data_IF_159556786635
#
_entry.id   IF_159556786635
#
_cell.length_a   1.000
_cell.length_b   1.000
_cell.length_c   1.000
_cell.angle_alpha   90.00
_cell.angle_beta   90.00
_cell.angle_gamma   90.00
#
_symmetry.space_group_name_H-M   'P 1'
#
loop_
_entity.id
_entity.type
_entity.pdbx_description
1 polymer ?
#
# COMPACT_ATOMS: atom_id res chain seq x y z
N UNK A 1 6.23 -25.17 22.91
CA UNK A 1 6.50 -24.31 22.35
C UNK A 1 6.33 -25.36 20.93
N UNK A 2 5.17 -25.43 20.69
CA UNK A 2 4.99 -26.16 19.32
C UNK A 2 5.37 -25.50 18.19
N UNK A 3 6.77 -26.35 17.49
CA UNK A 3 7.60 -26.41 16.39
C UNK A 3 6.57 -26.90 15.34
N UNK A 4 5.35 -26.19 14.97
CA UNK A 4 4.32 -26.67 13.74
C UNK A 4 4.96 -26.60 12.46
N UNK A 5 5.62 -27.53 12.02
CA UNK A 5 5.80 -28.08 10.92
C UNK A 5 4.68 -27.65 9.82
N UNK A 6 4.92 -26.60 9.45
CA UNK A 6 3.62 -26.29 8.46
C UNK A 6 3.42 -26.92 7.02
N UNK A 7 2.68 -27.60 6.15
CA UNK A 7 2.20 -28.55 5.07
C UNK A 7 3.45 -27.89 4.22
N UNK A 8 3.60 -26.33 4.29
CA UNK A 8 4.06 -25.53 2.58
C UNK A 8 4.95 -25.20 3.12
N UNK A 9 5.05 -24.37 4.06
CA UNK A 9 5.78 -23.29 4.99
C UNK A 9 6.93 -23.89 5.44
N UNK A 10 8.38 -23.05 5.40
CA UNK A 10 9.45 -23.32 6.42
C UNK A 10 8.90 -22.60 7.31
N UNK A 11 9.64 -22.58 8.62
CA UNK A 11 9.18 -22.18 9.55
C UNK A 11 9.60 -20.32 9.49
N UNK A 12 10.82 -20.18 9.04
CA UNK A 12 11.13 -18.75 8.71
C UNK A 12 10.23 -17.91 7.50
N UNK A 13 9.80 -18.69 6.73
CA UNK A 13 8.65 -18.33 5.75
C UNK A 13 7.25 -17.90 6.63
N UNK A 14 6.75 -18.77 7.41
CA UNK A 14 5.89 -18.65 8.74
C UNK A 14 6.19 -17.80 9.68
N UNK A 15 7.47 -17.06 10.05
CA UNK A 15 7.65 -16.49 10.97
C UNK A 15 7.58 -15.29 10.40
N UNK A 16 8.29 -15.05 9.24
CA UNK A 16 8.05 -13.80 8.42
C UNK A 16 6.46 -13.46 7.93
N UNK A 17 5.87 -13.95 7.24
CA UNK A 17 4.29 -13.68 7.16
C UNK A 17 3.60 -13.09 8.49
N UNK A 18 3.65 -13.65 9.80
CA UNK A 18 3.40 -13.80 10.97
C UNK A 18 3.61 -12.34 11.37
N UNK A 19 4.84 -11.70 11.19
CA UNK A 19 5.91 -10.42 11.54
C UNK A 19 4.90 -9.41 10.51
N UNK A 20 4.82 -9.53 9.58
CA UNK A 20 4.14 -8.55 8.24
C UNK A 20 2.59 -8.60 8.90
N UNK A 21 1.86 -9.60 9.67
CA UNK A 21 0.70 -9.23 10.27
C UNK A 21 0.34 -8.67 11.27
N UNK A 22 1.48 -8.57 11.83
CA UNK A 22 1.57 -7.69 12.93
C UNK A 22 1.94 -6.23 12.49
N UNK A 23 2.15 -5.95 11.90
CA UNK A 23 2.20 -4.60 11.21
C UNK A 23 0.85 -3.56 10.99
N UNK A 24 1.24 -2.05 11.82
CA UNK A 24 -0.48 -1.73 11.58
C UNK A 24 -0.65 -1.17 10.89
N UNK A 25 -0.13 -0.64 9.37
CA UNK A 25 -0.84 -0.36 8.24
C UNK A 25 -0.53 -1.89 7.46
N UNK A 26 -0.65 -2.51 7.32
CA UNK A 26 -1.23 -3.86 6.40
C UNK A 26 -2.49 -3.63 5.70
N UNK A 27 -2.28 -3.34 4.47
CA UNK A 27 -3.61 -3.47 3.45
C UNK A 27 -4.23 -4.45 3.95
N UNK A 28 -6.08 -4.32 4.09
CA UNK A 28 -6.72 -5.72 4.41
C UNK A 28 -6.93 -6.90 3.59
N UNK A 29 -6.63 -6.55 1.65
CA UNK A 29 -6.23 -7.78 0.81
C UNK A 29 -5.11 -8.25 1.21
N UNK A 30 -4.17 -7.57 1.94
CA UNK A 30 -2.66 -8.15 2.05
C UNK A 30 -2.61 -9.28 3.58
N UNK A 31 -3.65 -8.63 4.52
CA UNK A 31 -3.68 -9.17 5.43
C UNK A 31 -4.47 -10.97 5.43
N UNK A 32 -5.72 -10.41 4.36
CA UNK A 32 -6.57 -11.38 4.04
C UNK A 32 -5.78 -12.75 3.20
N UNK A 33 -4.60 -12.41 2.65
CA UNK A 33 -3.74 -13.17 1.48
C UNK A 33 -3.03 -13.84 2.06
N UNK A 34 -2.13 -13.62 3.17
CA UNK A 34 -1.16 -13.92 4.39
C UNK A 34 -2.32 -14.78 5.20
N UNK A 35 -3.39 -15.03 5.69
CA UNK A 35 -4.45 -15.50 6.59
C UNK A 35 -4.64 -16.71 5.59
N UNK A 36 -4.68 -16.41 4.14
CA UNK A 36 -5.00 -17.80 3.76
C UNK A 36 -3.85 -18.30 3.41
N UNK A 37 -2.74 -17.79 3.10
CA UNK A 37 -1.49 -18.86 3.05
C UNK A 37 -1.39 -19.50 4.65
N UNK A 38 -1.49 -18.96 5.58
CA UNK A 38 -1.23 -19.93 6.82
C UNK A 38 -2.50 -20.88 7.22
N UNK A 39 -3.52 -20.26 6.98
CA UNK A 39 -4.38 -21.36 7.12
C UNK A 39 -4.51 -22.77 6.05
N UNK A 40 -3.97 -22.42 4.53
CA UNK A 40 -3.74 -23.64 3.67
C UNK A 40 -2.48 -24.10 4.44
N UNK A 41 -1.17 -23.81 4.72
CA UNK A 41 0.00 -24.39 5.71
C UNK A 41 -0.67 -25.18 6.65
N UNK A 42 -1.60 -24.73 8.00
CA UNK A 42 -2.40 -25.60 8.80
C UNK A 42 -3.10 -26.53 8.20
N UNK A 43 -3.62 -26.64 6.88
CA UNK A 43 -4.07 -28.05 6.33
C UNK A 43 -5.99 -27.15 6.07
N UNK A 44 -5.86 -26.77 6.45
CA UNK A 44 -7.61 -25.58 6.43
C UNK A 44 -7.75 -26.18 4.80
N UNK A 45 -8.90 -26.56 4.59
CA UNK A 45 -9.72 -26.41 3.28
C UNK A 45 -10.25 -25.10 2.75
N UNK A 46 -10.49 -25.31 1.64
CA UNK A 46 -10.50 -23.94 1.01
C UNK A 46 -11.99 -23.51 1.52
N UNK A 47 -12.75 -24.50 1.70
CA UNK A 47 -14.51 -24.10 2.22
C UNK A 47 -14.22 -23.45 4.12
N UNK A 48 -13.15 -24.19 4.99
CA UNK A 48 -13.11 -23.40 6.21
C UNK A 48 -12.65 -22.26 5.68
N UNK A 49 -11.42 -21.76 5.12
CA UNK A 49 -10.85 -20.95 4.72
C UNK A 49 -12.09 -19.45 4.49
N UNK A 50 -12.84 -20.02 3.48
CA UNK A 50 -13.76 -18.80 3.45
C UNK A 50 -14.79 -18.33 3.99
N UNK A 51 -15.49 -19.79 5.01
CA UNK A 51 -16.08 -19.01 6.39
C UNK A 51 -15.50 -18.59 7.13
N UNK A 52 -13.83 -18.72 7.13
CA UNK A 52 -13.03 -17.60 8.22
C UNK A 52 -13.00 -16.23 7.73
N UNK A 53 -12.70 -16.13 6.61
CA UNK A 53 -11.97 -15.16 6.23
C UNK A 53 -12.95 -14.19 5.14
N UNK A 54 -14.22 -14.84 5.31
CA UNK A 54 -15.21 -14.33 4.04
C UNK A 54 -15.29 -13.12 2.63
N UNK A 55 -14.66 -14.68 1.70
CA UNK A 55 -13.50 -14.47 0.81
C UNK A 55 -13.93 -14.94 -0.11
N UNK A 56 -14.29 -14.83 -1.68
CA UNK A 56 -14.26 -15.22 -2.67
C UNK A 56 -13.61 -16.84 -2.65
N UNK A 57 -13.82 -17.74 -3.59
CA UNK A 57 -13.79 -19.18 -4.07
C UNK A 57 -12.31 -19.02 -4.79
N UNK A 58 -12.27 -18.20 -5.59
CA UNK A 58 -11.54 -17.53 -6.68
C UNK A 58 -10.09 -17.26 -5.72
N UNK A 59 -10.74 -16.34 -4.83
CA UNK A 59 -9.46 -15.75 -3.99
C UNK A 59 -9.00 -16.66 -2.85
N UNK A 60 -9.36 -17.31 -2.37
CA UNK A 60 -9.20 -18.68 -1.35
C UNK A 60 -8.11 -19.65 -2.45
N UNK A 61 -9.09 -19.83 -3.40
CA UNK A 61 -7.79 -21.25 -4.47
C UNK A 61 -6.56 -20.49 -4.78
N UNK A 62 -6.69 -19.50 -5.20
CA UNK A 62 -5.37 -18.66 -5.83
C UNK A 62 -4.31 -18.85 -5.05
N UNK A 63 -4.52 -18.29 -3.50
CA UNK A 63 -3.36 -18.07 -2.39
C UNK A 63 -3.24 -19.25 -2.06
N UNK A 64 -4.48 -20.31 -2.19
CA UNK A 64 -3.82 -22.01 -1.54
C UNK A 64 -2.65 -22.28 -2.70
N UNK A 65 -3.14 -22.02 -3.75
CA UNK A 65 -1.96 -22.46 -4.90
C UNK A 65 -0.89 -22.13 -4.55
N UNK A 66 -0.90 -20.84 -4.27
CA UNK A 66 0.69 -20.46 -4.15
C UNK A 66 1.30 -20.73 -3.01
N UNK A 67 0.37 -21.48 -2.01
CA UNK A 67 1.26 -21.50 -0.68
C UNK A 67 1.92 -22.70 -0.99
N UNK A 68 1.11 -24.12 -1.74
CA UNK A 68 1.30 -25.16 -2.01
C UNK A 68 2.53 -25.25 -3.06
N UNK A 69 2.98 -24.18 -4.11
CA UNK A 69 3.51 -23.59 -5.00
C UNK A 69 5.19 -23.85 -4.28
N UNK A 70 5.15 -23.51 -3.06
CA UNK A 70 6.67 -23.22 -2.39
C UNK A 70 7.37 -22.07 -2.78
N UNK A 71 6.67 -20.74 -3.37
CA UNK A 71 7.35 -19.96 -3.82
C UNK A 71 6.73 -18.83 -3.34
N UNK A 72 6.69 -19.22 -1.63
CA UNK A 72 6.21 -17.83 -1.17
C UNK A 72 6.70 -16.61 -0.60
N UNK A 73 7.98 -16.97 -1.01
CA UNK A 73 9.23 -15.54 -1.09
C UNK A 73 8.86 -14.54 -2.02
N UNK A 74 7.86 -14.55 -2.95
CA UNK A 74 7.42 -13.57 -4.10
C UNK A 74 6.60 -13.43 -3.97
N UNK A 75 5.65 -14.05 -2.92
CA UNK A 75 4.05 -13.73 -2.61
C UNK A 75 3.52 -12.22 -3.23
N UNK A 76 4.38 -11.14 -2.79
CA UNK A 76 4.00 -9.86 -2.86
C UNK A 76 4.17 -9.28 -4.39
N UNK A 77 4.59 -10.11 -5.30
CA UNK A 77 5.28 -10.29 -6.22
C UNK A 77 3.81 -10.43 -7.44
N UNK A 78 3.09 -11.45 -6.74
CA UNK A 78 1.58 -11.88 -7.23
C UNK A 78 0.73 -10.43 -7.08
N UNK A 79 1.10 -9.31 -6.19
CA UNK A 79 0.27 -8.41 -5.91
C UNK A 79 -0.60 -8.06 -7.79
N UNK A 80 -1.93 -7.75 -7.71
CA UNK A 80 -2.48 -7.75 -9.05
C UNK A 80 -2.71 -6.35 -8.93
N UNK A 81 -1.97 -5.91 -9.41
CA UNK A 81 -2.62 -4.05 -10.01
C UNK A 81 -1.17 -3.68 -10.57
N UNK A 82 -1.25 -2.74 -11.94
CA UNK A 82 0.01 -1.84 -12.05
C UNK A 82 0.46 -1.37 -10.50
N UNK A 83 2.25 -1.39 -10.84
CA UNK A 83 3.00 -1.06 -9.29
C UNK A 83 2.08 0.76 -9.56
N UNK A 84 1.87 1.05 -8.12
CA UNK A 84 1.68 2.47 -8.02
C UNK A 84 2.53 2.95 -8.80
N UNK A 85 2.44 4.34 -9.64
CA UNK A 85 3.82 4.94 -10.12
C UNK A 85 4.21 5.62 -9.77
N UNK A 86 4.18 5.82 -8.20
CA UNK A 86 4.28 6.58 -7.09
C UNK A 86 4.93 5.56 -6.12
N UNK A 87 6.47 5.76 -6.57
CA UNK A 87 7.70 5.00 -5.62
C UNK A 87 7.60 5.48 -3.84
N UNK A 88 8.39 5.04 -2.79
CA UNK A 88 8.13 5.71 -1.68
C UNK A 88 8.68 7.06 -1.65
N UNK A 89 10.39 6.99 -2.55
CA UNK A 89 10.92 8.56 -2.44
C UNK A 89 9.95 9.65 -3.01
N UNK A 90 9.16 9.17 -3.84
CA UNK A 90 8.48 10.49 -4.35
C UNK A 90 7.15 10.99 -3.54
N UNK A 91 6.64 9.76 -2.57
CA UNK A 91 5.57 10.33 -1.71
C UNK A 91 6.46 11.21 -0.22
N UNK A 92 7.81 11.07 0.16
CA UNK A 92 8.02 11.84 0.91
C UNK A 92 9.21 12.64 0.40
N UNK A 93 8.99 13.12 -1.01
CA UNK A 93 9.65 14.37 -0.95
C UNK A 93 8.20 14.99 -1.40
N UNK A 94 6.78 14.75 -1.90
CA UNK A 94 6.10 15.04 -1.66
C UNK A 94 5.34 15.87 -0.18
N UNK A 95 5.49 14.94 0.82
CA UNK A 95 5.47 15.04 1.91
C UNK A 95 6.31 16.85 2.37
N UNK A 96 7.44 16.45 1.77
CA UNK A 96 8.49 17.79 2.15
C UNK A 96 7.85 18.72 1.26
N UNK A 97 7.50 18.50 0.34
CA UNK A 97 6.94 19.97 -0.33
C UNK A 97 5.97 20.50 0.34
N UNK A 98 4.49 19.96 0.34
CA UNK A 98 3.57 20.30 1.01
C UNK A 98 3.91 21.33 2.80
N UNK A 99 4.68 20.65 3.60
CA UNK A 99 5.51 21.00 4.54
C UNK A 99 6.27 22.40 4.42
N UNK A 100 6.63 22.86 3.17
CA UNK A 100 7.40 23.90 3.07
C UNK A 100 7.29 24.67 2.14
N UNK A 101 7.38 26.21 1.82
CA UNK A 101 6.50 27.47 1.53
C UNK A 101 7.27 27.25 -0.26
N UNK A 102 6.33 27.32 -1.18
CA UNK A 102 6.53 27.12 -2.64
C UNK A 102 8.19 28.02 -2.71
N UNK A 103 8.19 29.39 -1.68
CA UNK A 103 9.41 30.47 -2.21
C UNK A 103 10.76 29.86 -1.46
N UNK A 104 10.63 28.74 -1.15
CA UNK A 104 12.04 28.17 -0.53
C UNK A 104 12.76 27.42 -1.67
N UNK A 105 11.31 27.08 -2.68
CA UNK A 105 11.96 26.51 -3.84
C UNK A 105 12.08 27.50 -5.21
N UNK A 106 12.16 28.89 -5.13
CA UNK A 106 12.11 29.65 -5.88
C UNK A 106 10.75 30.37 -6.42
N UNK A 107 9.74 29.41 -6.18
CA UNK A 107 8.60 29.97 -6.16
C UNK A 107 8.11 31.68 -5.77
N UNK A 108 7.37 32.48 -6.44
CA UNK A 108 6.41 33.83 -6.43
C UNK A 108 5.31 33.25 -5.36
N UNK A 109 4.46 32.06 -5.66
CA UNK A 109 3.70 32.09 -5.02
C UNK A 109 3.39 31.64 -3.20
N UNK A 110 2.74 32.07 -2.91
CA UNK A 110 2.46 31.10 -1.08
C UNK A 110 1.59 29.91 -0.74
N UNK A 111 1.01 29.25 -1.56
CA UNK A 111 0.48 27.63 -1.44
C UNK A 111 0.63 26.81 -2.98
N UNK A 112 0.75 25.83 -2.35
CA UNK A 112 1.13 24.82 -3.49
C UNK A 112 -0.17 24.27 -4.08
N UNK A 113 -0.35 24.82 -5.22
CA UNK A 113 -1.34 23.95 -6.14
C UNK A 113 -0.65 22.32 -6.29
N UNK A 114 -2.05 21.63 -6.53
CA UNK A 114 -1.80 20.91 -7.11
C UNK A 114 -1.09 20.06 -8.92
N UNK A 115 -1.53 21.39 -9.33
CA UNK A 115 -0.56 21.86 -10.39
C UNK A 115 0.71 21.74 -10.64
N UNK A 116 1.09 23.08 -9.48
CA UNK A 116 2.40 23.72 -9.49
C UNK A 116 3.36 22.00 -8.78
N UNK A 117 2.87 21.15 -8.13
CA UNK A 117 3.41 19.83 -7.66
C UNK A 117 3.00 18.49 -8.18
N UNK A 118 2.50 18.83 -9.12
CA UNK A 118 2.37 18.01 -10.11
C UNK A 118 3.84 18.73 -11.44
N UNK A 119 3.89 19.60 -11.79
CA UNK A 119 5.08 20.06 -12.32
C UNK A 119 6.40 19.87 -12.46
N UNK A 120 6.68 20.35 -10.64
CA UNK A 120 8.06 20.21 -9.79
C UNK A 120 8.25 18.44 -9.51
N UNK A 121 7.55 17.46 -9.07
CA UNK A 121 7.70 16.33 -8.92
C UNK A 121 7.94 15.56 -10.41
N UNK A 122 7.15 16.14 -11.56
CA UNK A 122 7.34 15.55 -12.90
C UNK A 122 9.16 16.44 -13.49
N UNK A 123 9.36 17.22 -12.55
CA UNK A 123 10.73 17.78 -13.45
C UNK A 123 12.22 16.97 -12.17
N UNK A 124 11.81 16.61 -11.03
CA UNK A 124 12.16 16.25 -9.99
C UNK A 124 12.40 14.33 -10.08
N UNK A 125 11.49 13.95 -11.02
CA UNK A 125 11.84 12.21 -10.62
C UNK A 125 11.06 11.69 -12.67
N UNK A 126 11.01 12.49 -13.16
CA UNK A 126 10.37 12.42 -14.78
C UNK A 126 8.75 11.59 -14.73
N UNK A 127 8.01 11.53 -13.55
CA UNK A 127 6.94 10.83 -13.09
C UNK A 127 5.93 11.89 -13.39
N UNK A 128 4.99 11.82 -14.60
CA UNK A 128 3.72 12.94 -15.00
C UNK A 128 2.17 12.09 -14.22
N UNK A 129 2.01 12.88 -13.48
CA UNK A 129 1.09 12.81 -12.66
C UNK A 129 0.08 13.57 -12.92
N UNK A 130 -1.58 13.44 -12.58
CA UNK A 130 -2.41 13.93 -12.86
C UNK A 130 -2.69 15.01 -11.57
N UNK A 131 -2.92 16.42 -11.85
CA UNK A 131 -2.89 17.05 -10.32
C UNK A 131 -4.03 16.71 -9.48
N UNK A 132 -5.28 15.91 -10.11
CA UNK A 132 -6.27 15.26 -9.29
C UNK A 132 -5.62 14.39 -8.44
N UNK A 133 -4.91 13.21 -9.00
CA UNK A 133 -3.77 12.19 -8.45
C UNK A 133 -3.18 12.90 -7.32
N UNK A 134 -2.07 13.78 -7.24
CA UNK A 134 -1.58 14.39 -6.60
C UNK A 134 -1.95 14.99 -5.49
N UNK A 135 -3.60 15.92 -5.31
CA UNK A 135 -4.57 16.31 -4.87
C UNK A 135 -4.87 14.98 -4.15
N UNK A 136 -5.31 14.12 -4.18
CA UNK A 136 -5.77 12.82 -3.51
C UNK A 136 -4.35 12.44 -2.53
N UNK A 137 -3.00 12.32 -2.86
CA UNK A 137 -1.85 12.02 -2.56
C UNK A 137 -1.82 13.10 -1.35
N UNK A 138 -1.85 14.17 -0.97
CA UNK A 138 -1.84 15.16 -0.40
C UNK A 138 -2.77 15.42 0.41
N UNK A 139 -3.96 14.73 -0.17
CA UNK A 139 -4.97 14.61 1.06
C UNK A 139 -4.90 13.39 1.99
N UNK A 140 -4.25 12.01 1.41
CA UNK A 140 -4.01 11.39 2.27
C UNK A 140 -2.71 11.80 3.35
N UNK A 141 -1.54 12.60 2.80
CA UNK A 141 -0.58 12.89 3.40
C UNK A 141 -0.50 13.86 4.85
N UNK A 142 -1.80 14.59 4.70
CA UNK A 142 -1.85 15.56 5.38
C UNK A 142 -3.58 15.18 5.76
N UNK A 143 -3.81 14.67 7.12
CA UNK A 143 -4.86 15.00 7.82
C UNK A 143 -5.90 15.97 7.96
N UNK A 144 -6.97 16.29 7.65
CA UNK A 144 -7.52 18.19 7.45
C UNK A 144 -7.20 18.57 8.74
N UNK A 145 -6.45 18.87 9.05
CA UNK A 145 -6.96 20.22 10.02
C UNK A 145 -7.87 21.27 9.82
N UNK A 146 -9.24 21.29 9.94
CA UNK A 146 -9.95 22.34 10.04
C UNK A 146 -10.04 23.52 9.71
N UNK A 147 -8.58 24.53 9.98
CA UNK A 147 -7.91 25.67 9.51
C UNK A 147 -7.68 26.40 8.45
N UNK A 148 -8.02 25.12 7.16
CA UNK A 148 -7.07 25.31 6.01
C UNK A 148 -8.18 25.69 5.10
N UNK A 149 -9.69 25.81 5.55
CA UNK A 149 -10.51 26.29 4.37
C UNK A 149 -10.75 27.36 4.51
N UNK A 150 -9.91 27.97 3.25
CA UNK A 150 -9.89 29.69 3.26
C UNK A 150 -10.88 30.00 2.06
N UNK A 151 -11.86 30.32 1.74
CA UNK A 151 -12.89 30.20 0.56
C UNK A 151 -11.52 31.05 -0.64
N UNK A 152 -11.19 30.70 -1.88
CA UNK A 152 -10.34 31.04 -2.56
C UNK A 152 -11.72 32.26 -3.60
N UNK A 153 -11.56 33.34 -2.90
CA UNK A 153 -12.75 34.25 -4.05
C UNK A 153 -12.53 33.93 -5.52
N UNK A 154 -13.65 33.54 -5.72
CA UNK A 154 -13.78 33.99 -7.52
C UNK A 154 -13.63 35.46 -7.40
N UNK A 155 -12.54 35.76 -8.43
CA UNK A 155 -12.91 37.06 -9.63
C UNK A 155 -14.07 36.82 -10.46
#
# INVERSE_FOLDING_TARGET
MSSSTGKYLSPSQRQQLLEILTEANIPDIDRKRIQIILFADEGKSQAEIRKLLDCTAATASKWILIAESGKIDRWQKYRRGRPPKVEQPYLDRLKELISKSPRDFGYSFKRWSGVWLARHLEKEFGIALTPTHINRLRKQLQPLRIVDLSPSAKA
#
